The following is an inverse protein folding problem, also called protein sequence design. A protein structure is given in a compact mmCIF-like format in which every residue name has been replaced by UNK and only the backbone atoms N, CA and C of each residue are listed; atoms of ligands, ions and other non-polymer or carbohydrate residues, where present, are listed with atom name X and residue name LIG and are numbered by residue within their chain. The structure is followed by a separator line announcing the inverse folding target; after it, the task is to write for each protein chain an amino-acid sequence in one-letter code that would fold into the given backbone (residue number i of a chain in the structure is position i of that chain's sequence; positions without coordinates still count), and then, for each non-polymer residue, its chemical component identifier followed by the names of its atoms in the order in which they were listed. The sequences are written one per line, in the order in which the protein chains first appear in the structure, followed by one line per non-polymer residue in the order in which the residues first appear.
data_IF_256291515428
#
_entry.id   IF_256291515428
#
_cell.length_a   1.000
_cell.length_b   1.000
_cell.length_c   1.000
_cell.angle_alpha   90.00
_cell.angle_beta   90.00
_cell.angle_gamma   90.00
#
_symmetry.space_group_name_H-M   'P 1'
#
loop_
_entity.id
_entity.type
_entity.pdbx_description
1 polymer ?
#
# COMPACT_ATOMS: atom_id res chain seq x y z
N UNK A 1 -5.02 -11.79 -30.00
CA UNK A 1 -4.38 -11.44 -31.09
C UNK A 1 -4.93 -10.21 -31.62
N UNK A 2 -4.94 -8.88 -31.44
CA UNK A 2 -5.43 -7.65 -31.77
C UNK A 2 -5.93 -7.52 -33.05
N UNK A 3 -7.01 -7.10 -33.45
CA UNK A 3 -7.43 -7.39 -34.85
C UNK A 3 -6.69 -5.71 -35.37
N UNK A 4 -6.08 -5.89 -36.84
CA UNK A 4 -5.58 -5.06 -36.94
C UNK A 4 -6.26 -4.12 -37.68
N UNK A 5 -8.02 -4.25 -37.85
CA UNK A 5 -9.09 -3.24 -37.60
C UNK A 5 -8.89 -2.21 -36.60
N UNK A 6 -8.97 -2.73 -35.62
CA UNK A 6 -9.00 -2.09 -33.84
C UNK A 6 -7.71 -0.84 -34.09
N UNK A 7 -6.55 -1.53 -34.39
CA UNK A 7 -5.29 -0.75 -34.40
C UNK A 7 -4.87 0.26 -35.46
N UNK A 8 -5.67 0.38 -36.46
CA UNK A 8 -5.73 1.50 -37.35
C UNK A 8 -7.11 2.46 -37.03
N UNK A 9 -8.27 1.84 -36.13
CA UNK A 9 -8.92 2.75 -36.04
C UNK A 9 -8.60 3.47 -34.76
N UNK A 10 -7.73 3.08 -33.71
CA UNK A 10 -7.29 4.04 -32.74
C UNK A 10 -6.32 5.19 -33.21
N UNK A 11 -4.98 4.03 -34.22
CA UNK A 11 -4.53 5.73 -34.76
C UNK A 11 -5.39 6.79 -35.54
N UNK A 12 -6.02 6.27 -36.15
CA UNK A 12 -7.38 7.67 -36.29
C UNK A 12 -7.95 8.06 -35.56
N UNK A 13 -8.31 7.38 -34.41
CA UNK A 13 -8.82 8.49 -32.87
C UNK A 13 -8.28 9.40 -32.58
N UNK A 14 -6.78 8.53 -32.61
CA UNK A 14 -5.97 9.37 -31.91
C UNK A 14 -4.90 10.52 -32.84
N UNK A 15 -5.32 10.97 -33.96
CA UNK A 15 -5.19 11.94 -34.62
C UNK A 15 -3.86 11.49 -35.33
N UNK A 16 -2.95 10.22 -35.19
CA UNK A 16 -1.59 9.89 -35.59
C UNK A 16 -1.88 9.13 -37.20
N UNK A 17 -1.60 10.04 -37.72
CA UNK A 17 -1.67 10.00 -39.28
C UNK A 17 -0.52 8.57 -39.80
N UNK A 18 0.13 7.40 -39.08
CA UNK A 18 0.07 6.35 -39.57
C UNK A 18 -0.45 5.60 -40.10
N UNK A 19 -0.10 5.53 -41.71
CA UNK A 19 -0.88 4.63 -42.94
C UNK A 19 0.34 3.49 -43.09
N UNK A 20 -0.71 2.62 -42.68
CA UNK A 20 0.47 1.41 -43.59
C UNK A 20 0.95 1.48 -45.07
N UNK A 21 2.36 1.26 -45.51
CA UNK A 21 2.35 1.38 -46.59
C UNK A 21 2.35 0.62 -47.50
N UNK A 22 2.31 0.80 -49.14
CA UNK A 22 1.40 0.37 -50.05
C UNK A 22 2.07 -1.27 -50.18
N UNK A 23 1.90 -1.69 -50.90
CA UNK A 23 2.37 -3.20 -51.55
C UNK A 23 3.88 -3.10 -52.14
N UNK A 24 3.61 -2.27 -53.07
CA UNK A 24 4.75 -1.43 -54.48
C UNK A 24 5.74 -0.95 -53.34
N UNK A 25 5.18 -0.09 -52.67
CA UNK A 25 6.21 0.68 -51.59
C UNK A 25 7.11 -0.18 -50.69
N UNK A 26 6.12 -0.95 -50.22
CA UNK A 26 6.79 -2.15 -49.15
C UNK A 26 7.98 -3.25 -49.75
N UNK A 27 7.74 -3.61 -51.04
CA UNK A 27 8.57 -4.06 -51.81
C UNK A 27 9.47 -3.48 -52.53
N UNK A 28 10.14 -2.01 -52.37
CA UNK A 28 10.98 -1.12 -52.88
C UNK A 28 11.94 -1.22 -51.50
N UNK A 29 11.48 -0.85 -50.67
CA UNK A 29 11.84 -0.61 -48.96
C UNK A 29 12.15 -1.81 -48.73
N UNK A 30 12.26 -2.97 -48.67
CA UNK A 30 12.61 -4.62 -48.16
C UNK A 30 13.89 -4.45 -49.10
N UNK A 31 13.54 -4.04 -50.58
CA UNK A 31 15.09 -4.42 -51.37
C UNK A 31 15.78 -3.41 -51.03
N UNK A 32 15.89 -2.49 -50.16
CA UNK A 32 16.65 -1.81 -49.54
C UNK A 32 17.36 -1.78 -48.16
N UNK A 33 16.33 -2.35 -47.72
CA UNK A 33 16.84 -3.32 -46.14
C UNK A 33 17.60 -4.22 -46.05
N UNK A 34 17.72 -4.80 -47.30
CA UNK A 34 18.66 -6.39 -47.57
C UNK A 34 20.00 -6.10 -47.77
N UNK A 35 20.59 -5.10 -46.92
CA UNK A 35 22.17 -4.82 -46.82
C UNK A 35 22.41 -5.80 -45.33
N UNK A 36 21.34 -6.25 -44.15
CA UNK A 36 21.15 -6.83 -43.42
C UNK A 36 20.80 -8.10 -43.93
N UNK A 37 21.63 -9.26 -43.97
CA UNK A 37 21.04 -10.88 -44.20
C UNK A 37 20.47 -11.01 -42.52
N UNK A 38 19.52 -11.32 -42.58
CA UNK A 38 18.42 -11.97 -41.76
C UNK A 38 16.98 -11.87 -42.00
N UNK A 39 16.22 -12.70 -42.40
CA UNK A 39 15.05 -12.88 -41.99
C UNK A 39 13.74 -13.59 -42.85
N UNK A 40 13.69 -14.91 -43.26
CA UNK A 40 13.12 -15.67 -43.93
C UNK A 40 11.45 -15.20 -43.96
N UNK A 41 10.66 -14.28 -43.24
CA UNK A 41 9.82 -13.69 -43.20
C UNK A 41 9.05 -12.53 -43.07
N UNK A 42 9.97 -11.16 -44.08
CA UNK A 42 9.53 -9.81 -44.24
C UNK A 42 8.24 -10.11 -44.73
N UNK A 43 7.63 -11.18 -45.26
CA UNK A 43 6.24 -10.64 -46.65
C UNK A 43 4.73 -10.44 -45.27
N UNK A 44 5.08 -11.01 -44.40
CA UNK A 44 4.42 -11.02 -42.79
C UNK A 44 3.85 -9.62 -42.46
N UNK A 45 5.52 -9.02 -42.11
CA UNK A 45 5.48 -7.94 -41.93
C UNK A 45 4.99 -6.20 -42.24
N UNK A 46 3.75 -5.66 -41.64
CA UNK A 46 3.40 -4.18 -42.07
C UNK A 46 4.23 -3.45 -42.05
N UNK A 47 4.61 -2.34 -42.98
CA UNK A 47 5.33 -1.33 -42.18
C UNK A 47 4.47 -0.01 -42.55
N UNK A 48 5.29 0.89 -41.14
CA UNK A 48 4.75 2.15 -41.65
C UNK A 48 5.18 3.36 -42.33
N UNK A 49 4.64 4.11 -42.62
CA UNK A 49 5.49 5.42 -42.93
C UNK A 49 5.58 6.43 -42.53
N UNK A 50 6.43 6.89 -41.19
CA UNK A 50 6.37 7.76 -40.26
C UNK A 50 7.50 9.44 -40.42
N UNK A 51 7.46 10.52 -40.25
CA UNK A 51 8.13 10.77 -40.17
C UNK A 51 9.22 10.91 -39.32
N UNK A 52 10.65 11.19 -39.82
CA UNK A 52 11.76 10.92 -39.21
C UNK A 52 11.94 11.14 -37.70
N UNK A 53 11.39 12.62 -37.62
CA UNK A 53 11.70 13.13 -36.36
C UNK A 53 10.72 12.63 -35.54
N UNK A 54 9.89 11.81 -35.76
CA UNK A 54 9.40 11.15 -34.78
C UNK A 54 9.86 9.77 -34.17
N UNK A 55 10.89 9.13 -34.91
CA UNK A 55 11.13 7.53 -35.27
C UNK A 55 12.64 7.92 -34.54
N UNK A 56 13.30 8.86 -34.39
CA UNK A 56 14.44 9.50 -34.18
C UNK A 56 15.45 8.42 -33.26
N UNK A 57 14.71 7.48 -32.35
CA UNK A 57 15.40 6.39 -31.40
C UNK A 57 15.96 5.23 -32.27
N UNK A 58 15.04 4.82 -33.73
CA UNK A 58 15.21 4.00 -34.07
C UNK A 58 15.94 4.22 -35.88
N UNK A 59 16.12 5.56 -35.95
CA UNK A 59 17.13 6.34 -36.77
C UNK A 59 18.59 6.44 -36.37
N UNK A 60 18.66 7.08 -34.99
CA UNK A 60 19.79 6.40 -34.30
C UNK A 60 21.13 5.45 -34.01
N UNK A 61 20.09 4.31 -34.24
CA UNK A 61 20.04 2.95 -34.15
C UNK A 61 20.46 2.08 -35.11
N UNK A 62 19.83 2.78 -36.73
CA UNK A 62 20.12 2.25 -37.85
C UNK A 62 19.20 1.12 -38.01
N UNK A 63 17.65 1.13 -37.85
CA UNK A 63 16.87 -0.28 -37.60
C UNK A 63 15.59 -0.11 -38.36
N UNK A 64 16.35 1.29 -39.56
CA UNK A 64 14.91 1.59 -39.85
C UNK A 64 15.56 2.36 -41.62
N UNK A 65 14.89 2.25 -42.20
CA UNK A 65 15.00 2.64 -43.77
C UNK A 65 14.81 4.02 -43.83
N UNK A 66 15.30 5.30 -44.67
CA UNK A 66 15.01 6.58 -44.67
C UNK A 66 15.06 6.68 -46.02
N UNK A 67 13.78 7.52 -46.21
CA UNK A 67 13.73 8.19 -47.80
C UNK A 67 13.04 9.54 -47.68
N UNK A 68 13.52 10.51 -48.21
CA UNK A 68 12.56 11.64 -48.64
C UNK A 68 12.33 12.01 -47.02
N UNK A 69 12.71 12.07 -46.31
CA UNK A 69 12.06 12.49 -44.77
C UNK A 69 11.36 11.34 -44.06
N UNK A 70 11.43 10.57 -44.74
CA UNK A 70 10.16 9.71 -43.74
C UNK A 70 11.10 8.37 -43.37
N UNK A 71 11.05 7.88 -42.63
CA UNK A 71 11.37 6.37 -41.80
C UNK A 71 10.16 5.66 -41.98
N UNK A 72 10.93 4.67 -42.89
CA UNK A 72 9.95 3.19 -42.57
C UNK A 72 10.08 2.15 -41.44
N UNK A 73 8.80 2.06 -41.03
CA UNK A 73 9.07 1.60 -39.51
C UNK A 73 8.14 -0.06 -39.47
N UNK A 74 8.55 -0.90 -39.16
CA UNK A 74 7.96 -2.21 -38.72
C UNK A 74 6.68 -2.17 -37.86
N UNK A 75 6.21 -3.13 -38.00
CA UNK A 75 4.67 -2.52 -37.03
C UNK A 75 4.70 -3.33 -35.54
N UNK A 76 5.81 -4.10 -35.17
CA UNK A 76 6.53 -4.22 -33.97
C UNK A 76 6.84 -2.86 -33.08
N UNK A 77 7.39 -2.42 -34.02
CA UNK A 77 8.71 -1.38 -33.36
C UNK A 77 7.31 0.19 -33.44
N UNK A 78 6.36 0.39 -33.69
CA UNK A 78 5.47 1.50 -34.03
C UNK A 78 5.07 2.00 -32.38
N UNK A 79 5.12 0.33 -31.88
CA UNK A 79 5.00 0.63 -30.07
C UNK A 79 5.41 1.28 -29.71
N UNK A 80 6.68 1.66 -30.12
CA UNK A 80 8.01 2.80 -29.43
C UNK A 80 7.74 3.91 -29.65
N UNK A 81 7.09 4.00 -30.92
CA UNK A 81 7.08 5.64 -31.40
C UNK A 81 5.57 6.05 -30.81
N UNK A 82 4.75 5.11 -30.10
CA UNK A 82 3.60 5.77 -29.74
C UNK A 82 4.17 5.66 -28.11
N UNK A 83 4.42 5.34 -27.78
CA UNK A 83 4.97 5.15 -26.22
C UNK A 83 6.08 6.90 -26.05
N UNK A 84 6.62 7.10 -27.07
CA UNK A 84 7.63 8.21 -26.99
C UNK A 84 6.48 9.54 -27.64
N UNK A 85 5.75 9.39 -28.32
CA UNK A 85 4.20 10.34 -28.44
C UNK A 85 3.95 10.51 -27.14
N UNK A 86 3.11 9.45 -26.37
CA UNK A 86 2.50 9.80 -25.15
C UNK A 86 3.51 10.19 -24.16
N UNK A 87 4.50 10.23 -24.45
CA UNK A 87 5.29 10.66 -23.01
C UNK A 87 5.23 11.99 -23.21
N UNK A 88 5.69 12.60 -24.67
CA UNK A 88 5.75 13.93 -24.73
C UNK A 88 4.51 14.58 -24.34
N UNK A 89 3.41 14.07 -25.07
CA UNK A 89 2.08 14.79 -24.56
C UNK A 89 1.82 14.99 -23.30
N UNK A 90 1.85 13.62 -22.50
CA UNK A 90 1.70 13.43 -20.91
C UNK A 90 2.49 14.61 -20.15
N UNK A 91 3.47 14.75 -20.71
CA UNK A 91 4.32 15.50 -20.25
C UNK A 91 4.18 17.07 -20.31
N UNK A 92 3.87 17.54 -21.26
CA UNK A 92 3.17 18.76 -21.97
C UNK A 92 2.21 19.15 -20.98
N UNK A 93 0.93 18.30 -21.05
CA UNK A 93 -0.28 18.35 -20.26
C UNK A 93 0.07 18.43 -18.66
N UNK A 94 0.74 17.88 -18.45
CA UNK A 94 1.27 17.61 -16.79
C UNK A 94 1.94 19.00 -16.49
N UNK A 95 3.16 19.80 -17.21
CA UNK A 95 3.35 21.14 -17.22
C UNK A 95 2.42 21.97 -17.46
N UNK A 96 1.31 21.79 -17.87
CA UNK A 96 0.05 22.87 -18.05
C UNK A 96 -0.47 22.93 -17.22
N UNK A 97 -0.70 21.66 -17.07
CA UNK A 97 -1.87 21.39 -15.22
C UNK A 97 -1.01 21.91 -13.83
N UNK A 98 0.12 21.95 -14.18
CA UNK A 98 0.88 22.16 -12.60
C UNK A 98 1.20 23.77 -13.04
N UNK A 99 1.58 24.10 -14.08
CA UNK A 99 1.24 26.36 -13.71
C UNK A 99 -0.29 26.56 -13.35
N UNK A 100 -1.30 25.35 -14.02
CA UNK A 100 -2.65 25.76 -13.27
C UNK A 100 -3.17 25.77 -11.95
N UNK A 101 -1.94 24.70 -11.51
CA UNK A 101 -2.12 24.95 -10.15
C UNK A 101 -2.73 25.82 -9.42
N UNK A 102 -1.64 27.25 -9.28
CA UNK A 102 -2.21 28.07 -8.08
C UNK A 102 -3.50 28.47 -8.45
N UNK A 103 -3.97 28.30 -9.31
CA UNK A 103 -5.11 29.29 -9.41
C UNK A 103 -6.01 28.47 -9.17
N UNK A 104 -5.80 27.32 -8.81
CA UNK A 104 -7.24 26.04 -8.22
C UNK A 104 -6.58 25.79 -6.67
N UNK A 105 -5.66 26.81 -5.86
CA UNK A 105 -5.40 26.49 -4.50
C UNK A 105 -6.47 27.47 -3.87
N UNK A 106 -7.11 28.25 -4.41
CA UNK A 106 -7.99 29.24 -4.27
C UNK A 106 -9.09 28.41 -3.55
N UNK A 107 -9.39 27.49 -4.49
CA UNK A 107 -10.34 26.17 -3.86
C UNK A 107 -9.56 25.20 -2.55
N UNK A 108 -9.96 26.11 -1.77
CA UNK A 108 -9.08 25.15 -0.18
C UNK A 108 -10.06 23.48 -0.06
N UNK A 109 -10.71 23.05 -0.50
CA UNK A 109 -11.57 21.87 -0.75
C UNK A 109 -10.24 20.50 -1.43
N UNK A 110 -9.56 21.43 -2.53
CA UNK A 110 -8.73 20.55 -3.66
C UNK A 110 -7.55 20.41 -2.96
N UNK A 111 -6.27 21.16 -2.65
CA UNK A 111 -5.39 20.98 -2.14
C UNK A 111 -5.26 20.15 -1.33
N UNK A 112 -6.06 19.84 0.71
CA UNK A 112 -5.55 19.10 1.14
C UNK A 112 -6.04 16.90 0.64
N UNK A 113 -7.21 16.86 -0.46
CA UNK A 113 -7.35 15.73 -1.11
C UNK A 113 -6.00 15.37 -2.17
N UNK A 114 -5.38 16.40 -3.16
CA UNK A 114 -4.05 15.93 -3.50
C UNK A 114 -3.03 15.88 -2.82
N UNK A 115 -2.75 16.52 -1.87
CA UNK A 115 -1.87 16.25 -1.17
C UNK A 115 -1.59 15.22 0.12
N UNK A 116 -2.92 14.71 0.08
CA UNK A 116 -3.49 13.23 0.85
C UNK A 116 -3.37 12.14 -0.24
N UNK A 117 -3.45 12.78 -1.28
CA UNK A 117 -3.66 11.51 -2.69
C UNK A 117 -2.61 9.96 -2.18
N UNK A 118 -1.17 10.63 -1.81
CA UNK A 118 -0.08 9.78 -1.54
C UNK A 118 0.11 9.57 -0.72
N UNK A 119 -0.45 9.58 0.36
CA UNK A 119 -0.40 9.13 1.76
C UNK A 119 -1.58 8.74 2.43
N UNK A 120 -2.81 8.92 1.79
CA UNK A 120 -4.03 8.20 1.98
C UNK A 120 -3.60 6.58 1.68
N UNK A 121 -4.11 5.39 2.63
CA UNK A 121 -4.99 4.01 2.54
C UNK A 121 -5.72 4.16 1.97
N UNK A 122 -5.63 3.66 0.77
CA UNK A 122 -7.01 3.03 0.06
C UNK A 122 -7.32 1.02 0.36
N UNK A 123 -6.85 0.08 0.93
CA UNK A 123 -7.08 -0.51 1.55
C UNK A 123 -8.00 -0.34 2.54
N UNK A 124 -8.69 -1.71 3.71
CA UNK A 124 -9.85 -1.91 3.87
C UNK A 124 -9.90 -0.93 5.68
N UNK A 125 -11.26 -0.30 5.92
CA UNK A 125 -10.99 0.29 7.18
C UNK A 125 -10.86 -0.68 7.98
N UNK A 126 -9.59 -0.38 8.84
CA UNK A 126 -9.56 -1.23 10.15
C UNK A 126 -10.18 -0.65 11.78
N UNK A 127 -10.95 0.40 10.72
CA UNK A 127 -11.37 1.12 12.72
C UNK A 127 -12.79 0.18 13.13
N UNK A 128 -13.53 -0.18 12.09
CA UNK A 128 -14.52 -0.76 12.35
C UNK A 128 -14.45 -2.28 12.86
N UNK A 129 -14.95 -2.56 14.20
CA UNK A 129 -14.61 -3.68 15.00
C UNK A 129 -14.91 -5.36 13.84
N UNK A 130 -13.57 -5.53 12.75
CA UNK A 130 -13.82 -6.98 12.65
C UNK A 130 -14.21 -7.72 13.46
N UNK A 131 -15.73 -8.56 13.52
CA UNK A 131 -15.69 -9.54 14.81
C UNK A 131 -15.20 -10.52 14.25
N UNK A 132 -14.22 -10.74 13.28
CA UNK A 132 -14.77 -11.79 12.08
C UNK A 132 -12.90 -12.39 12.37
N UNK A 133 -11.83 -12.18 13.30
CA UNK A 133 -10.66 -13.12 14.01
C UNK A 133 -10.78 -13.30 15.09
N UNK A 134 -11.19 -14.95 15.28
CA UNK A 134 -11.49 -15.54 16.34
C UNK A 134 -10.54 -15.07 17.93
N UNK A 135 -11.48 -14.83 18.96
CA UNK A 135 -10.51 -14.05 19.93
C UNK A 135 -9.72 -14.09 20.23
N UNK A 136 -8.52 -13.16 19.74
CA UNK A 136 -7.22 -13.16 20.35
C UNK A 136 -7.12 -12.63 21.77
N UNK A 137 -6.44 -13.52 22.56
CA UNK A 137 -6.61 -13.69 23.71
C UNK A 137 -4.56 -12.92 24.23
N UNK A 138 -4.23 -12.30 25.53
CA UNK A 138 -3.07 -11.69 25.78
C UNK A 138 -2.20 -12.41 25.66
N UNK A 139 -2.42 -14.42 26.22
CA UNK A 139 -1.79 -15.14 25.96
C UNK A 139 -1.16 -15.39 24.95
N UNK A 140 -2.08 -15.51 23.96
CA UNK A 140 -1.27 -15.70 22.48
C UNK A 140 -0.69 -14.84 21.69
N UNK A 141 -0.82 -13.48 22.11
CA UNK A 141 0.18 -12.44 21.35
C UNK A 141 1.62 -12.91 21.49
N UNK A 142 2.35 -13.79 22.35
CA UNK A 142 3.78 -14.06 22.31
C UNK A 142 4.06 -14.57 20.89
N UNK A 143 2.95 -15.75 20.69
CA UNK A 143 3.15 -17.07 19.88
C UNK A 143 2.51 -16.46 18.11
N UNK A 144 1.81 -15.36 18.58
CA UNK A 144 1.48 -14.25 17.32
C UNK A 144 2.22 -13.25 16.99
N UNK A 145 3.07 -13.08 17.86
CA UNK A 145 4.31 -12.36 17.21
C UNK A 145 5.49 -12.80 16.27
N UNK A 146 5.91 -14.03 16.48
CA UNK A 146 6.88 -14.77 15.96
C UNK A 146 6.33 -15.03 15.01
N UNK A 147 4.89 -15.54 14.61
CA UNK A 147 4.22 -15.94 13.29
C UNK A 147 3.79 -15.06 12.50
N UNK A 148 2.54 -14.12 12.78
CA UNK A 148 2.11 -13.15 12.09
C UNK A 148 2.40 -11.50 12.49
N UNK A 149 2.92 -11.23 13.22
CA UNK A 149 3.49 -9.83 13.09
C UNK A 149 4.26 -9.17 12.51
N UNK A 150 4.19 -8.23 11.51
CA UNK A 150 5.22 -7.54 10.74
C UNK A 150 5.79 -6.98 11.64
N UNK A 151 7.65 -6.82 10.86
CA UNK A 151 8.61 -6.50 11.51
C UNK A 151 8.86 -5.19 12.60
N UNK A 152 7.43 -4.20 12.20
CA UNK A 152 7.27 -3.31 12.69
C UNK A 152 6.79 -3.60 14.39
N UNK A 153 6.13 -4.17 14.32
CA UNK A 153 5.20 -4.76 15.50
C UNK A 153 5.83 -5.97 16.27
N UNK A 154 6.67 -6.42 15.72
CA UNK A 154 7.73 -7.59 16.17
C UNK A 154 8.83 -6.77 16.99
N UNK A 155 9.02 -5.74 16.44
CA UNK A 155 9.84 -4.92 17.41
C UNK A 155 9.46 -4.31 18.91
N UNK A 156 8.37 -3.41 19.21
CA UNK A 156 7.60 -3.31 19.99
C UNK A 156 7.50 -4.56 20.79
N UNK A 157 6.96 -5.52 20.39
CA UNK A 157 6.75 -6.75 20.95
C UNK A 157 8.16 -7.19 21.81
N UNK A 158 8.93 -7.17 21.04
CA UNK A 158 10.08 -7.57 21.55
C UNK A 158 10.55 -6.46 22.68
N UNK A 159 10.28 -5.52 22.35
CA UNK A 159 10.89 -4.24 23.43
C UNK A 159 10.10 -4.17 24.86
N UNK A 160 8.68 -4.58 24.44
CA UNK A 160 8.00 -4.10 25.41
C UNK A 160 8.53 -5.51 26.92
N UNK A 161 8.06 -6.79 26.25
CA UNK A 161 8.77 -7.77 26.75
C UNK A 161 10.49 -7.68 27.77
N UNK A 162 11.37 -6.78 26.83
CA UNK A 162 12.41 -6.63 27.27
C UNK A 162 12.34 -5.98 28.91
N UNK A 163 12.08 -4.53 28.30
CA UNK A 163 12.29 -3.31 29.43
C UNK A 163 10.96 -3.47 30.17
N UNK A 164 9.55 -3.90 29.64
CA UNK A 164 8.76 -3.68 31.07
C UNK A 164 7.52 -2.18 30.65
N UNK A 165 8.06 -1.59 29.83
CA UNK A 165 7.75 -0.44 29.37
C UNK A 165 7.36 0.31 27.73
N UNK A 166 6.92 0.82 27.82
CA UNK A 166 6.61 1.59 26.46
C UNK A 166 6.55 2.80 26.36
N UNK A 167 7.09 3.54 25.57
CA UNK A 167 6.80 5.27 25.27
C UNK A 167 5.91 5.53 24.37
N UNK A 168 5.89 6.54 24.52
CA UNK A 168 4.23 7.05 23.80
C UNK A 168 4.21 6.42 22.70
N UNK A 169 4.74 6.35 21.56
CA UNK A 169 4.48 6.49 20.16
C UNK A 169 4.60 4.62 20.03
N UNK A 170 5.31 3.88 20.72
CA UNK A 170 4.46 3.17 20.56
C UNK A 170 3.66 2.03 21.75
N UNK A 171 3.14 2.51 22.21
CA UNK A 171 1.90 2.40 22.86
C UNK A 171 1.06 2.78 22.03
N UNK A 172 0.87 3.76 21.24
CA UNK A 172 -0.56 3.82 20.15
C UNK A 172 0.04 3.24 19.18
N UNK A 173 1.05 3.13 18.23
CA UNK A 173 1.11 2.13 17.21
C UNK A 173 0.74 0.74 17.42
N UNK A 174 0.83 0.39 18.44
CA UNK A 174 1.12 -1.49 18.94
C UNK A 174 -0.30 -1.96 19.77
N UNK A 175 -0.68 -0.85 20.46
CA UNK A 175 -1.98 -0.68 21.23
C UNK A 175 -3.49 -0.86 20.13
N UNK A 176 -2.85 0.03 19.46
CA UNK A 176 -3.93 0.03 18.03
C UNK A 176 -3.95 -1.04 17.07
N UNK A 177 -2.90 -1.53 17.04
CA UNK A 177 -2.37 -2.78 15.99
C UNK A 177 -3.46 -4.24 17.03
N UNK A 178 -2.99 -4.01 17.85
CA UNK A 178 -3.76 -5.31 18.98
C UNK A 178 -5.04 -5.31 18.57
N UNK A 179 -5.75 -3.81 18.94
CA UNK A 179 -6.68 -3.44 18.84
C UNK A 179 -7.75 -4.10 17.29
N UNK A 180 -6.84 -3.57 16.44
CA UNK A 180 -7.05 -4.28 15.09
C UNK A 180 -6.96 -5.77 14.70
N UNK A 181 -5.98 -6.52 15.19
CA UNK A 181 -6.28 -7.88 15.15
C UNK A 181 -7.21 -8.60 16.12
N UNK A 182 -7.96 -7.99 16.70
CA UNK A 182 -9.01 -8.67 17.57
C UNK A 182 -9.24 -8.54 18.84
N UNK A 183 -8.00 -8.37 19.70
CA UNK A 183 -7.84 -8.15 20.94
C UNK A 183 -8.91 -6.77 21.38
N UNK A 184 -9.48 -8.13 22.77
CA UNK A 184 -10.26 -7.03 23.66
C UNK A 184 -10.07 -6.29 24.68
N UNK A 185 -11.02 -4.77 25.06
CA UNK A 185 -10.29 -3.92 26.08
C UNK A 185 -9.61 -4.87 27.14
N UNK A 186 -10.60 -5.74 27.77
CA UNK A 186 -10.53 -6.34 28.69
C UNK A 186 -9.14 -7.03 28.85
N UNK A 187 -8.84 -7.77 27.68
CA UNK A 187 -7.69 -8.41 27.09
C UNK A 187 -6.21 -7.69 26.89
N UNK A 188 -6.43 -6.23 26.49
CA UNK A 188 -5.59 -5.32 26.08
C UNK A 188 -4.95 -4.60 27.62
N UNK A 189 -6.20 -4.42 28.28
CA UNK A 189 -5.69 -4.15 29.71
C UNK A 189 -5.02 -5.08 30.58
N UNK A 190 -5.50 -6.18 30.61
CA UNK A 190 -4.65 -7.51 31.22
C UNK A 190 -3.39 -7.31 30.90
N UNK A 191 -3.11 -7.41 29.24
CA UNK A 191 -1.65 -7.72 28.93
C UNK A 191 -0.89 -6.65 29.49
N UNK A 192 -1.18 -5.52 28.73
CA UNK A 192 -0.55 -4.54 29.30
C UNK A 192 -0.24 -4.21 31.02
N UNK A 193 -1.37 -4.35 31.21
CA UNK A 193 -0.80 -4.33 33.54
C UNK A 193 0.14 -5.42 33.72
N UNK A 194 -0.34 -7.03 33.01
CA UNK A 194 0.74 -8.34 33.57
C UNK A 194 1.85 -7.36 33.41
N UNK A 195 2.37 -6.83 31.84
CA UNK A 195 3.96 -6.56 31.70
C UNK A 195 4.36 -5.42 32.25
N UNK A 196 3.64 -3.85 32.85
CA UNK A 196 4.16 -3.02 32.88
C UNK A 196 4.30 -3.01 34.69
N UNK A 197 3.69 -3.83 35.43
CA UNK A 197 3.51 -3.68 36.98
C UNK A 197 4.88 -4.60 37.39
N UNK A 198 5.67 -5.33 36.17
CA UNK A 198 6.87 -5.94 36.40
C UNK A 198 8.00 -4.76 36.73
N UNK A 199 7.73 -3.55 36.19
CA UNK A 199 8.85 -2.26 36.63
C UNK A 199 7.95 -1.30 37.10
N UNK A 200 6.84 -1.00 37.80
CA UNK A 200 6.09 -0.24 38.07
C UNK A 200 4.96 -0.69 38.91
N UNK A 201 4.27 0.26 40.15
CA UNK A 201 3.25 -0.48 40.46
C UNK A 201 2.13 -0.06 40.23
N UNK A 202 1.08 -0.82 41.03
CA UNK A 202 -0.33 -1.28 40.50
C UNK A 202 -1.03 0.15 40.00
N UNK A 203 -1.11 1.50 41.08
CA UNK A 203 -1.62 2.16 41.18
C UNK A 203 -1.15 3.58 40.16
N UNK A 204 0.12 3.61 39.82
CA UNK A 204 1.10 4.28 38.79
C UNK A 204 0.19 3.42 37.27
N UNK A 205 0.01 2.38 37.39
CA UNK A 205 -0.73 1.73 36.02
C UNK A 205 -1.82 2.19 35.28
N UNK A 206 -2.67 1.80 36.71
CA UNK A 206 -4.01 2.13 36.82
C UNK A 206 -4.31 4.03 36.29
N UNK A 207 -3.67 5.10 37.10
CA UNK A 207 -3.53 6.35 36.95
C UNK A 207 -3.06 6.84 35.78
N UNK A 208 -1.74 5.96 35.19
CA UNK A 208 -1.10 6.85 33.96
C UNK A 208 -1.32 6.18 32.69
N UNK A 209 -1.71 4.89 32.80
CA UNK A 209 -1.78 3.74 31.62
C UNK A 209 -2.74 3.25 30.82
N UNK A 210 -4.13 3.20 32.07
CA UNK A 210 -5.15 2.45 31.94
C UNK A 210 -6.31 3.61 31.21
N UNK A 211 -6.45 4.77 31.60
CA UNK A 211 -6.96 5.80 30.87
C UNK A 211 -6.68 5.99 28.79
N UNK A 212 -5.59 6.07 29.09
CA UNK A 212 -4.75 5.97 27.51
C UNK A 212 -5.45 4.52 26.90
N UNK A 213 -5.54 3.36 27.47
CA UNK A 213 -5.74 2.33 26.54
C UNK A 213 -7.15 2.30 26.14
N UNK A 214 -7.94 2.89 27.43
CA UNK A 214 -9.34 2.65 26.73
C UNK A 214 -9.92 3.77 26.01
N UNK A 215 -9.29 4.83 26.09
CA UNK A 215 -9.29 5.95 25.36
C UNK A 215 -8.84 5.36 23.59
N UNK A 216 -7.98 4.12 23.64
CA UNK A 216 -7.61 3.68 22.65
C UNK A 216 -9.19 2.71 21.73
N UNK A 217 -9.89 2.29 23.19
CA UNK A 217 -11.11 1.50 22.42
C UNK A 217 -12.21 2.38 22.47
N UNK A 218 -11.92 3.85 22.48
CA UNK A 218 -13.75 4.50 22.19
C UNK A 218 -14.29 4.87 23.57
N UNK A 219 -14.01 3.87 25.03
CA UNK A 219 -14.03 4.31 26.19
C UNK A 219 -14.09 5.47 27.00
N UNK A 220 -13.47 6.63 26.56
CA UNK A 220 -12.86 7.62 26.62
C UNK A 220 -12.67 8.82 26.12
N UNK A 221 -13.15 10.05 26.21
CA UNK A 221 -13.20 11.24 25.69
C UNK A 221 -14.10 11.11 24.91
N UNK A 222 -14.06 12.19 23.46
CA UNK A 222 -15.21 12.01 22.40
C UNK A 222 -15.96 10.85 21.62
N UNK A 223 -15.05 9.73 22.75
CA UNK A 223 -15.66 8.55 22.19
C UNK A 223 -15.54 7.95 20.92
N UNK A 224 -14.50 8.19 20.18
CA UNK A 224 -13.93 7.96 18.78
C UNK A 224 -13.01 6.56 19.03
N UNK A 225 -13.74 5.98 18.32
CA UNK A 225 -13.10 4.54 17.85
C UNK A 225 -11.69 4.45 16.91
N UNK A 226 -10.61 4.80 17.69
CA UNK A 226 -9.34 4.93 16.99
C UNK A 226 -9.14 4.10 16.16
N UNK A 227 -8.45 4.38 14.84
CA UNK A 227 -8.24 3.57 13.47
C UNK A 227 -6.74 2.94 13.75
N UNK A 228 -6.55 1.54 13.92
CA UNK A 228 -5.08 1.57 13.68
C UNK A 228 -4.17 2.12 12.90
N UNK A 229 -3.10 1.84 12.82
CA UNK A 229 -2.14 2.99 11.93
C UNK A 229 -1.92 2.23 10.42
N UNK A 230 -2.13 3.08 9.34
CA UNK A 230 -1.65 2.50 8.34
C UNK A 230 -0.35 2.75 7.98
N UNK A 231 0.48 1.77 7.23
CA UNK A 231 1.99 2.01 7.11
C UNK A 231 2.78 3.40 6.77
N UNK A 232 1.69 3.78 5.70
CA UNK A 232 2.17 5.14 5.28
C UNK A 232 2.08 6.32 6.29
N UNK A 233 1.44 6.00 7.79
CA UNK A 233 1.20 7.10 8.64
C UNK A 233 2.21 6.46 9.41
N UNK A 234 2.38 5.27 10.12
CA UNK A 234 3.68 4.49 10.34
C UNK A 234 5.09 5.49 9.55
N UNK A 235 5.47 5.14 8.53
CA UNK A 235 6.28 5.51 7.84
C UNK A 235 7.10 7.16 7.59
N UNK A 236 5.91 7.91 7.58
CA UNK A 236 6.11 9.52 7.13
C UNK A 236 5.43 9.66 8.81
N UNK A 237 5.40 10.25 9.57
CA UNK A 237 4.67 10.68 10.67
C UNK A 237 5.28 10.13 12.16
N UNK A 238 6.21 11.16 13.13
CA UNK A 238 6.83 10.49 14.35
C UNK A 238 7.40 9.87 14.14
N UNK A 239 8.84 10.26 13.51
CA UNK A 239 10.21 9.32 13.41
C UNK A 239 10.71 8.79 14.23
N UNK A 240 11.27 7.45 15.08
CA UNK A 240 11.31 7.35 16.61
C UNK A 240 13.14 8.07 16.51
N UNK A 241 12.71 8.57 18.09
CA UNK A 241 14.34 8.73 18.59
C UNK A 241 14.81 7.52 19.40
N UNK A 242 15.79 8.27 19.84
CA UNK A 242 16.72 7.02 20.64
C UNK A 242 15.92 6.75 22.01
N UNK A 243 15.89 4.99 21.87
CA UNK A 243 15.15 4.53 23.12
C UNK A 243 13.34 4.98 22.66
N UNK A 244 12.91 4.95 21.36
CA UNK A 244 11.94 4.63 20.79
C UNK A 244 11.58 3.29 19.81
N UNK A 245 10.69 2.74 20.02
CA UNK A 245 10.46 1.39 19.58
C UNK A 245 9.82 1.01 18.33
N UNK A 246 8.97 2.57 18.20
CA UNK A 246 7.68 2.44 17.10
C UNK A 246 8.72 3.15 15.74
N UNK A 247 7.78 2.62 14.82
CA UNK A 247 7.71 3.07 13.30
C UNK A 247 8.34 1.82 12.36
N UNK A 248 8.58 2.26 11.15
CA UNK A 248 8.58 1.15 10.07
C UNK A 248 10.48 0.59 9.90
N UNK A 249 10.66 -0.30 10.58
CA UNK A 249 11.76 -0.95 10.57
C UNK A 249 12.36 -0.54 9.44
N UNK A 250 12.12 -1.40 8.03
CA UNK A 250 12.25 -0.78 6.80
C UNK A 250 12.75 0.70 6.26
N UNK A 251 12.53 1.40 6.90
CA UNK A 251 12.76 2.99 6.85
C UNK A 251 13.73 3.95 8.34
N UNK A 252 13.36 3.37 9.27
CA UNK A 252 14.11 4.13 10.48
C UNK A 252 15.13 2.96 11.07
N UNK A 253 15.44 1.95 10.75
CA UNK A 253 16.86 1.67 10.76
C UNK A 253 17.79 1.69 10.57
N UNK A 254 19.02 1.52 11.43
CA UNK A 254 20.24 1.10 10.51
C UNK A 254 19.98 0.07 9.30
N UNK A 255 21.05 0.21 8.41
CA UNK A 255 20.64 -0.57 7.35
C UNK A 255 21.60 -2.30 7.76
N UNK A 256 23.01 -1.62 8.37
CA UNK A 256 23.98 -2.93 8.73
C UNK A 256 23.19 -3.48 10.11
N UNK A 257 22.51 -2.75 10.70
CA UNK A 257 21.37 -3.54 12.04
C UNK A 257 19.98 -4.20 11.21
N UNK A 258 19.19 -3.56 10.67
CA UNK A 258 17.99 -4.05 9.34
C UNK A 258 19.01 -5.36 8.84
N UNK A 259 19.78 -5.54 8.17
CA UNK A 259 20.59 -6.54 7.85
C UNK A 259 20.69 -7.87 8.38
N UNK A 260 20.90 -7.34 9.77
CA UNK A 260 22.13 -8.11 10.60
C UNK A 260 20.37 -9.19 11.39
N UNK A 261 19.14 -7.59 11.63
CA UNK A 261 17.59 -8.27 12.36
C UNK A 261 16.82 -9.28 11.19
N UNK A 262 17.09 -9.07 10.04
CA UNK A 262 16.14 -9.84 9.05
C UNK A 262 16.87 -11.25 8.73
N UNK A 263 18.53 -11.09 8.50
CA UNK A 263 18.89 -12.39 8.84
C UNK A 263 18.93 -13.44 9.68
N UNK A 264 18.09 -12.66 11.09
CA UNK A 264 18.04 -13.74 12.07
C UNK A 264 16.45 -14.59 12.19
N UNK A 265 15.86 -14.53 10.76
CA UNK A 265 14.74 -15.24 10.35
C UNK A 265 14.96 -16.52 9.44
N UNK A 266 16.23 -16.89 9.17
CA UNK A 266 16.69 -17.72 8.46
C UNK A 266 16.21 -17.45 6.60
N UNK A 267 16.73 -16.24 6.71
CA UNK A 267 16.62 -15.84 5.27
C UNK A 267 17.75 -16.15 4.51
N UNK A 268 18.02 -16.41 3.34
CA UNK A 268 19.32 -16.76 2.54
C UNK A 268 20.28 -15.42 2.36
N UNK A 269 21.52 -15.52 2.08
CA UNK A 269 22.04 -14.14 1.54
C UNK A 269 21.38 -13.68 0.30
N UNK A 270 20.43 -13.93 -0.57
CA UNK A 270 20.24 -13.56 -1.51
C UNK A 270 18.79 -13.00 -1.40
N UNK A 271 18.34 -13.98 -0.87
CA UNK A 271 16.65 -13.57 0.10
C UNK A 271 16.80 -12.04 0.78
N UNK A 272 17.74 -11.44 1.69
CA UNK A 272 18.25 -10.64 2.25
C UNK A 272 18.83 -9.67 1.34
N UNK A 273 19.44 -9.43 0.90
CA UNK A 273 19.65 -8.11 -0.65
C UNK A 273 18.74 -8.29 -1.30
N UNK A 274 17.36 -9.31 -1.35
CA UNK A 274 15.88 -8.82 -2.23
C UNK A 274 15.76 -8.03 -1.54
N UNK A 275 15.42 -8.00 -0.46
CA UNK A 275 14.48 -7.11 0.42
C UNK A 275 15.31 -5.91 0.89
N UNK A 276 17.25 -5.67 0.52
CA UNK A 276 17.66 -4.69 1.03
C UNK A 276 17.61 -4.00 -0.29
N UNK A 277 17.20 -4.33 -1.60
CA UNK A 277 17.22 -3.56 -2.83
C UNK A 277 15.71 -2.55 -2.47
N UNK A 278 14.97 -3.27 -2.11
CA UNK A 278 14.19 -2.33 -1.58
C UNK A 278 14.06 -0.61 -0.89
N UNK A 279 14.61 -1.62 0.52
CA UNK A 279 14.93 -0.68 0.99
C UNK A 279 16.12 0.47 0.81
N UNK A 280 16.57 0.35 -0.13
CA UNK A 280 17.94 0.87 -0.51
C UNK A 280 17.06 1.87 -1.87
N UNK A 281 15.69 1.41 -2.25
CA UNK A 281 15.13 2.29 -3.49
C UNK A 281 14.23 2.79 -2.84
N UNK A 282 13.86 3.16 -1.49
CA UNK A 282 12.97 3.70 -0.44
C UNK A 282 11.49 2.95 -0.29
N UNK A 283 11.62 1.70 -1.20
CA UNK A 283 10.48 0.96 -1.11
C UNK A 283 9.50 0.31 -0.16
N UNK A 284 9.84 0.55 1.15
CA UNK A 284 9.61 0.02 2.28
C UNK A 284 8.27 -1.02 2.60
N UNK A 285 7.18 -0.49 1.98
CA UNK A 285 5.96 -1.29 2.30
C UNK A 285 6.42 -2.90 0.71
N UNK A 286 6.87 -2.47 0.09
CA UNK A 286 7.42 -3.85 -0.63
C UNK A 286 8.40 -4.82 0.08
N UNK A 287 9.25 -3.96 0.59
CA UNK A 287 9.96 -4.33 1.04
C UNK A 287 10.11 -5.65 2.54
N UNK A 288 8.71 -5.04 2.81
CA UNK A 288 7.95 -5.81 3.88
C UNK A 288 7.31 -6.77 3.14
N UNK A 289 6.76 -6.55 2.28
CA UNK A 289 5.94 -7.43 1.29
C UNK A 289 6.87 -8.86 1.10
N UNK A 290 8.10 -8.16 0.42
CA UNK A 290 9.47 -9.57 0.27
C UNK A 290 9.89 -10.32 1.18
N UNK A 291 9.93 -9.26 2.44
CA UNK A 291 10.17 -10.04 3.74
C UNK A 291 9.27 -11.10 4.33
N UNK A 292 8.01 -10.82 4.38
CA UNK A 292 6.37 -11.70 4.21
C UNK A 292 6.97 -12.72 3.62
N UNK A 293 6.99 -12.91 1.89
CA UNK A 293 6.78 -13.89 1.11
C UNK A 293 8.18 -14.86 1.50
N UNK A 294 9.30 -14.34 1.97
CA UNK A 294 10.76 -15.35 2.30
C UNK A 294 10.45 -15.55 3.89
N UNK A 295 9.72 -15.34 4.38
CA UNK A 295 9.32 -15.70 5.74
C UNK A 295 8.63 -16.75 5.95
N UNK A 296 7.32 -16.35 4.96
CA UNK A 296 6.12 -17.63 4.90
C UNK A 296 6.64 -18.79 3.71
N UNK A 297 8.01 -18.69 3.01
CA UNK A 297 8.00 -19.84 1.93
C UNK A 297 7.03 -20.03 1.24
N UNK A 298 6.89 -18.81 0.26
CA UNK A 298 5.94 -18.06 -0.47
C UNK A 298 7.23 -18.14 -1.98
N UNK A 299 6.77 -18.72 -3.16
CA UNK A 299 7.87 -19.15 -3.68
C UNK A 299 7.41 -18.29 -5.33
N UNK A 300 8.81 -16.90 -5.58
CA UNK A 300 8.34 -16.41 -6.75
C UNK A 300 7.66 -17.04 -7.98
N UNK A 301 7.53 -18.36 -8.06
CA UNK A 301 6.92 -19.49 -9.06
C UNK A 301 5.51 -19.26 -8.92
N UNK A 302 4.85 -18.94 -7.61
CA UNK A 302 3.27 -19.26 -7.70
C UNK A 302 2.10 -18.40 -7.17
N UNK A 303 2.98 -17.17 -7.04
CA UNK A 303 1.74 -15.85 -7.55
C UNK A 303 2.58 -14.96 -8.59
N UNK A 304 1.53 -14.62 -9.34
CA UNK A 304 1.41 -13.94 -10.32
C UNK A 304 1.33 -12.42 -9.72
N UNK A 305 0.52 -12.14 -8.28
CA UNK A 305 0.10 -10.78 -8.07
C UNK A 305 1.06 -10.69 -7.03
N UNK A 306 1.87 -9.45 -7.30
CA UNK A 306 2.90 -8.40 -6.51
C UNK A 306 1.89 -8.66 -4.85
N UNK A 307 2.32 -9.10 -3.68
CA UNK A 307 1.55 -9.04 -2.21
C UNK A 307 1.66 -7.35 -2.40
N UNK A 308 0.85 -7.33 -2.12
CA UNK A 308 0.49 -5.56 -2.07
C UNK A 308 0.43 -5.35 -0.25
N UNK A 309 1.13 -4.65 0.98
CA UNK A 309 1.13 -4.82 1.85
C UNK A 309 1.27 -3.22 2.21
N UNK A 310 -0.05 -2.74 2.58
CA UNK A 310 -0.26 -1.22 2.71
C UNK A 310 -0.90 -0.82 4.72
N UNK A 311 -0.93 -1.84 4.98
CA UNK A 311 -1.22 -2.35 6.12
C UNK A 311 -0.71 -3.14 7.48
N UNK A 312 -0.13 -2.94 8.94
CA UNK A 312 0.21 -4.02 9.78
C UNK A 312 -1.00 -5.35 9.74
N UNK A 313 -2.03 -4.54 10.08
CA UNK A 313 -2.87 -5.52 10.45
C UNK A 313 -3.36 -6.53 9.03
N UNK A 314 -3.41 -6.12 7.85
CA UNK A 314 -3.28 -6.51 6.67
C UNK A 314 -2.38 -7.66 6.77
N UNK A 315 -1.11 -7.57 6.77
CA UNK A 315 0.38 -7.91 7.20
C UNK A 315 -0.39 -9.37 7.95
N UNK A 316 -0.90 -9.18 9.02
CA UNK A 316 -1.43 -9.99 9.98
C UNK A 316 -2.33 -11.03 9.21
N UNK A 317 -3.62 -10.80 9.08
CA UNK A 317 -4.59 -11.46 8.35
C UNK A 317 -4.18 -12.42 6.87
N UNK A 318 -3.49 -11.69 6.21
CA UNK A 318 -2.51 -12.75 5.55
C UNK A 318 -2.11 -13.98 5.88
N UNK A 319 -1.25 -13.42 6.84
CA UNK A 319 -0.12 -14.48 7.81
C UNK A 319 -1.12 -15.45 8.28
N UNK A 320 -2.34 -15.40 9.06
CA UNK A 320 -3.30 -16.11 9.48
C UNK A 320 -3.92 -16.82 8.15
N UNK A 321 -4.01 -16.72 7.08
CA UNK A 321 -5.17 -16.82 5.89
C UNK A 321 -4.20 -18.25 5.79
N UNK A 322 -2.63 -17.75 5.13
CA UNK A 322 -1.91 -18.96 4.82
C UNK A 322 -1.55 -20.16 6.23
N UNK A 323 -1.14 -19.24 7.37
CA UNK A 323 -0.91 -20.00 8.45
C UNK A 323 -2.22 -21.75 8.83
N UNK A 324 -3.55 -20.57 8.89
CA UNK A 324 -4.49 -21.34 9.02
C UNK A 324 -5.66 -22.09 8.37
N UNK A 325 -5.16 -21.26 6.76
CA UNK A 325 -6.25 -21.31 6.04
C UNK A 325 -7.57 -20.33 6.25
N UNK A 326 -8.43 -20.43 4.91
CA UNK A 326 -9.36 -19.32 5.15
C UNK A 326 -10.42 -19.96 6.59
N UNK A 327 -10.51 -18.72 7.06
CA UNK A 327 -11.40 -18.67 8.57
C UNK A 327 -12.44 -19.92 8.07
N UNK A 328 -12.96 -20.36 8.92
CA UNK A 328 -13.61 -21.53 8.44
C UNK A 328 -15.12 -20.55 9.23
N UNK A 329 -16.12 -20.32 8.25
CA UNK A 329 -17.17 -19.44 9.15
C UNK A 329 -18.11 -20.62 9.64
N UNK A 330 -18.45 -19.92 10.91
CA UNK A 330 -19.09 -20.93 11.67
C UNK A 330 -20.62 -21.04 11.22
N UNK A 331 -20.55 -22.43 10.46
CA UNK A 331 -21.86 -23.07 9.96
C UNK A 331 -22.89 -22.48 11.28
N UNK A 332 -23.69 -22.09 10.91
CA UNK A 332 -25.69 -21.68 11.86
C UNK A 332 -25.47 -22.73 12.22
N UNK A 333 -25.73 -23.20 13.40
CA UNK A 333 -26.49 -24.42 14.31
C UNK A 333 -27.83 -24.38 13.94
N UNK A 334 -28.59 -25.17 13.53
CA UNK A 334 -29.90 -25.67 13.17
C UNK A 334 -30.64 -25.50 13.71
N UNK A 335 -31.87 -24.85 13.26
CA UNK A 335 -33.38 -24.37 13.90
C UNK A 335 -33.98 -24.84 14.92
N UNK A 336 -33.62 -23.05 15.62
CA UNK A 336 -35.05 -22.93 16.30
C UNK A 336 -36.34 -22.55 15.95
N UNK A 337 -37.42 -22.69 16.07
CA UNK A 337 -38.34 -22.36 15.87
C UNK A 337 -38.88 -20.89 16.33
N UNK A 338 -39.18 -19.88 15.39
CA UNK A 338 -39.28 -18.35 15.81
C UNK A 338 -41.25 -18.30 16.19
N UNK A 339 -41.85 -18.60 16.79
CA UNK A 339 -43.55 -18.22 17.35
C UNK A 339 -43.16 -17.02 16.96
N UNK A 340 -44.23 -16.78 15.85
CA UNK A 340 -44.80 -15.71 15.40
C UNK A 340 -45.24 -14.73 16.80
N UNK A 341 -45.20 -13.41 17.12
CA UNK A 341 -46.32 -12.27 17.51
C UNK A 341 -46.53 -11.52 16.48
N UNK A 342 -47.41 -10.97 15.67
CA UNK A 342 -47.48 -9.56 14.90
C UNK A 342 -47.64 -8.52 16.23
N UNK A 343 -47.29 -7.46 16.27
CA UNK A 343 -48.30 -6.44 16.00
C UNK A 343 -47.39 -5.17 15.75
N UNK A 344 -48.15 -4.18 14.71
CA UNK A 344 -47.87 -4.04 13.64
C UNK A 344 -47.70 -1.81 14.70
N UNK A 345 -46.52 -1.37 14.11
CA UNK A 345 -47.60 -0.18 13.47
C UNK A 345 -46.20 0.54 12.74
N UNK A 346 -46.69 0.76 10.84
CA UNK A 346 -46.08 1.80 10.26
C UNK A 346 -46.14 3.47 10.59
N UNK A 347 -45.11 4.30 10.29
CA UNK A 347 -44.83 5.44 9.85
C UNK A 347 -43.94 5.68 9.14
N UNK A 348 -43.84 6.42 8.03
CA UNK A 348 -43.25 6.80 7.11
C UNK A 348 -42.74 8.06 7.26
N UNK A 349 -41.45 8.67 7.13
CA UNK A 349 -41.36 10.43 6.62
C UNK A 349 -39.80 10.08 6.60
N UNK A 350 -39.81 10.73 4.74
CA UNK A 350 -38.24 10.64 4.31
C UNK A 350 -37.71 12.45 4.86
N UNK A 351 -36.65 12.67 5.03
CA UNK A 351 -35.81 13.63 4.81
C UNK A 351 -34.78 13.19 4.36
N UNK A 352 -34.02 14.20 3.26
CA UNK A 352 -32.84 14.31 2.86
C UNK A 352 -31.65 14.37 3.94
N UNK A 353 -30.69 13.20 3.23
CA UNK A 353 -29.40 12.85 3.13
C UNK A 353 -28.50 14.05 2.80
N UNK A 354 -28.37 15.40 3.42
CA UNK A 354 -27.09 16.13 2.88
C UNK A 354 -25.71 15.66 3.34
N UNK A 355 -25.38 15.62 2.37
CA UNK A 355 -23.75 14.82 2.62
C UNK A 355 -22.74 15.59 3.41
N UNK A 356 -22.88 15.95 4.49
CA UNK A 356 -21.23 16.52 5.21
C UNK A 356 -20.34 16.21 4.80
N UNK A 357 -19.77 16.98 4.38
CA UNK A 357 -18.17 16.49 4.19
C UNK A 357 -17.60 17.13 5.34
N UNK A 358 -17.44 16.15 6.53
CA UNK A 358 -16.63 16.56 7.45
C UNK A 358 -15.04 16.59 7.21
N UNK A 359 -14.44 17.47 7.54
CA UNK A 359 -13.00 17.47 7.08
C UNK A 359 -12.60 16.74 8.09
N UNK A 360 -11.72 15.84 8.15
CA UNK A 360 -10.92 14.82 9.00
C UNK A 360 -9.59 15.46 8.81
N UNK A 361 -9.63 16.51 9.73
CA UNK A 361 -8.37 16.75 10.46
C UNK A 361 -8.71 17.44 11.52
N UNK A 362 -9.04 16.93 12.75
CA UNK A 362 -8.43 17.34 13.81
C UNK A 362 -7.42 16.05 14.18
N UNK A 363 -6.36 16.10 14.44
CA UNK A 363 -4.69 15.68 14.93
C UNK A 363 -5.02 16.55 16.45
N UNK A 364 -5.16 16.32 17.33
CA UNK A 364 -4.80 17.29 18.84
C UNK A 364 -3.04 17.41 18.67
N UNK A 365 -3.16 18.85 18.91
CA UNK A 365 -1.71 19.43 18.86
C UNK A 365 -0.84 18.44 20.28
N UNK A 366 0.77 18.55 19.81
CA UNK A 366 1.28 17.59 20.45
C UNK A 366 1.25 18.55 22.20
N UNK A 367 0.88 20.24 21.53
CA UNK A 367 0.90 21.32 22.69
C UNK A 367 -0.47 20.41 23.87
N UNK A 368 -1.58 20.45 23.17
CA UNK A 368 -3.36 19.60 24.15
C UNK A 368 -2.58 18.63 24.61
N UNK A 369 -1.59 17.72 24.29
CA UNK A 369 -1.23 16.20 25.32
C UNK A 369 0.02 16.70 25.97
N UNK A 370 0.64 17.70 25.79
CA UNK A 370 1.93 18.31 26.57
C UNK A 370 1.29 18.86 27.64
N UNK A 371 0.65 19.68 27.32
CA UNK A 371 -0.43 20.73 28.78
C UNK A 371 -1.06 19.37 29.60
N UNK A 372 -1.11 18.41 29.02
CA UNK A 372 -1.88 17.17 29.99
C UNK A 372 -0.87 16.65 31.11
N UNK A 373 0.37 16.34 30.27
CA UNK A 373 1.28 16.01 31.52
C UNK A 373 1.86 17.54 32.25
N UNK A 374 1.96 18.24 32.11
CA UNK A 374 2.18 19.23 32.89
C UNK A 374 1.14 19.28 33.94
N UNK A 375 0.10 19.39 33.95
CA UNK A 375 -1.19 19.39 34.94
C UNK A 375 -0.84 17.87 35.78
N UNK A 376 -0.25 16.94 35.22
CA UNK A 376 0.06 16.00 36.05
C UNK A 376 1.19 15.59 36.97
N UNK A 377 1.81 17.10 37.08
CA UNK A 377 3.34 16.93 38.13
C UNK A 377 2.65 17.43 39.36
#
# INVERSE_FOLDING_TARGET
MEDTRSRAQFLNASNLKYKPVSREEKNYVVKQLDGLDHMSNIDDIEYYKVPFTEALDLVRNRKVFLQSGFAYVPQDDLVSILLSVYRTLLSQALTVTARALPSMEEDGRLLPMLCGLSKRYLGQDYGARQQNVGAVTADMIDMLSKKSFPLCMQNIHTTIRHTHHLRHGSRLQYGLFLKGIGLSLEEALRFFRTEFIKNTDVDTFDKKYSYGIRYNYGKEGKKTDYTPYGCMKIIMNNAPATGDSHGCPFRHFDTDFLKQRISTFGLTKDGVEGVMKYVKGGHCQVACAKFFELTHGISDSSSEVEMFIQHPNQYFEHSQKLLNGPAKTPSTPRGVKIVNSQTATSRSSGSDTSIKVETMDETMSQEQMQAMEDDMV
#
